data_IF_063919837539
#
_entry.id   IF_063919837539
#
_cell.length_a   1.000
_cell.length_b   1.000
_cell.length_c   1.000
_cell.angle_alpha   90.00
_cell.angle_beta   90.00
_cell.angle_gamma   90.00
#
_symmetry.space_group_name_H-M   'P 1'
#
loop_
_entity.id
_entity.type
_entity.pdbx_description
1 polymer ?
#
# COMPACT_ATOMS: atom_id res chain seq x y z
N UNK A 1 -63.72 -26.43 51.29
CA UNK A 1 -63.30 -27.22 50.86
C UNK A 1 -63.03 -26.05 49.16
N UNK A 2 -62.03 -25.59 49.15
CA UNK A 2 -62.57 -24.17 48.13
C UNK A 2 -61.59 -24.59 46.91
N UNK A 3 -62.95 -24.47 45.75
CA UNK A 3 -61.99 -24.58 44.22
C UNK A 3 -61.54 -23.96 43.60
N UNK A 4 -60.02 -24.40 42.65
CA UNK A 4 -59.03 -23.65 42.15
C UNK A 4 -59.67 -22.87 41.36
N UNK A 5 -59.74 -21.58 40.47
CA UNK A 5 -59.93 -21.36 39.08
C UNK A 5 -59.30 -21.47 38.30
N UNK A 6 -60.21 -22.49 36.91
CA UNK A 6 -59.81 -22.46 35.97
C UNK A 6 -59.09 -21.15 35.35
N UNK A 7 -57.82 -21.75 34.15
CA UNK A 7 -57.08 -20.97 33.34
C UNK A 7 -58.09 -20.26 32.25
N UNK A 8 -58.30 -19.39 31.79
CA UNK A 8 -58.80 -18.80 30.70
C UNK A 8 -57.78 -18.26 29.82
N UNK A 9 -57.52 -19.11 28.60
CA UNK A 9 -56.44 -18.80 27.81
C UNK A 9 -57.32 -18.24 26.71
N UNK A 10 -56.91 -16.93 26.48
CA UNK A 10 -58.06 -16.39 25.04
C UNK A 10 -56.84 -16.45 24.31
N UNK A 11 -57.66 -16.84 22.58
CA UNK A 11 -57.03 -16.89 21.69
C UNK A 11 -57.39 -15.99 20.87
N UNK A 12 -56.25 -14.81 20.52
CA UNK A 12 -56.12 -14.49 19.37
C UNK A 12 -54.89 -14.49 18.88
N UNK A 13 -54.34 -15.48 18.17
CA UNK A 13 -54.11 -15.70 16.64
C UNK A 13 -53.14 -14.70 15.92
N UNK A 14 -51.54 -15.43 16.04
CA UNK A 14 -50.92 -15.45 14.87
C UNK A 14 -50.38 -13.88 14.31
N UNK A 15 -49.26 -13.28 14.82
CA UNK A 15 -48.32 -13.17 13.69
C UNK A 15 -46.38 -13.76 14.33
N UNK A 16 -46.41 -14.65 13.59
CA UNK A 16 -45.06 -15.05 13.33
C UNK A 16 -44.20 -14.11 12.43
N UNK A 17 -43.22 -13.11 13.77
CA UNK A 17 -42.21 -13.13 12.65
C UNK A 17 -40.70 -13.51 12.91
N UNK A 18 -40.03 -13.93 12.69
CA UNK A 18 -38.97 -14.80 12.86
C UNK A 18 -38.04 -13.27 12.69
N UNK A 19 -37.90 -12.74 13.77
CA UNK A 19 -36.46 -11.20 13.60
C UNK A 19 -35.17 -12.79 13.13
N UNK A 20 -34.76 -13.36 12.42
CA UNK A 20 -33.39 -13.22 12.23
C UNK A 20 -32.64 -12.26 11.60
N UNK A 21 -32.17 -11.92 12.76
CA UNK A 21 -30.89 -10.80 12.74
C UNK A 21 -29.94 -11.29 12.40
N UNK A 22 -29.72 -11.34 10.84
CA UNK A 22 -28.61 -11.62 10.39
C UNK A 22 -27.30 -10.49 10.94
N UNK A 23 -26.81 -10.89 11.75
CA UNK A 23 -25.24 -10.36 12.29
C UNK A 23 -24.67 -10.03 10.84
N UNK A 24 -24.72 -9.17 10.28
CA UNK A 24 -23.41 -8.77 9.53
C UNK A 24 -21.86 -9.16 10.02
N UNK A 25 -21.05 -9.54 9.70
CA UNK A 25 -20.14 -10.05 10.13
C UNK A 25 -19.62 -8.53 10.61
N UNK A 26 -19.04 -8.20 12.12
CA UNK A 26 -18.35 -7.64 12.25
C UNK A 26 -16.86 -8.40 11.87
N UNK A 27 -16.48 -8.27 10.83
CA UNK A 27 -14.99 -8.49 10.32
C UNK A 27 -14.45 -7.52 10.39
N UNK A 28 -13.72 -7.27 11.78
CA UNK A 28 -12.61 -6.10 11.06
C UNK A 28 -12.27 -6.30 10.16
N UNK A 29 -12.22 -5.63 8.66
CA UNK A 29 -11.53 -5.44 7.77
C UNK A 29 -10.46 -4.09 8.80
N UNK A 30 -9.91 -5.16 9.29
CA UNK A 30 -8.55 -4.97 9.35
C UNK A 30 -8.01 -4.34 8.00
N UNK A 31 -8.22 -2.89 7.99
CA UNK A 31 -7.06 -2.49 7.43
C UNK A 31 -5.56 -3.13 7.56
N UNK A 32 -5.05 -3.99 7.01
CA UNK A 32 -3.78 -3.85 6.97
C UNK A 32 -3.32 -2.92 5.91
N UNK A 33 -2.78 -1.85 6.81
CA UNK A 33 -2.49 -1.06 5.95
C UNK A 33 -1.14 -1.68 5.64
N UNK A 34 -1.33 -2.00 4.00
CA UNK A 34 -0.16 -3.06 3.16
C UNK A 34 0.74 -1.15 3.48
N UNK A 35 1.43 -1.51 4.37
CA UNK A 35 2.79 -1.04 4.49
C UNK A 35 3.72 -1.04 3.45
N UNK A 36 3.35 -1.10 1.83
CA UNK A 36 4.16 -1.49 0.60
C UNK A 36 4.63 -0.34 0.80
N UNK A 37 6.06 -0.48 0.38
CA UNK A 37 7.26 0.87 0.44
C UNK A 37 6.43 1.30 -0.69
N UNK A 38 5.87 2.52 -1.38
CA UNK A 38 5.67 2.99 -2.61
C UNK A 38 7.50 3.79 -3.04
N UNK A 39 8.22 3.87 -2.31
CA UNK A 39 9.76 4.52 -3.26
C UNK A 39 10.53 3.06 -2.76
N UNK A 40 11.22 2.45 -3.79
CA UNK A 40 11.97 1.25 -3.45
C UNK A 40 13.12 0.95 -4.50
N UNK A 41 13.81 0.31 -4.03
CA UNK A 41 14.98 -0.35 -5.15
C UNK A 41 14.33 -0.66 -6.12
N UNK A 42 14.21 -1.04 -7.52
CA UNK A 42 13.44 -1.26 -8.88
C UNK A 42 14.44 -2.17 -9.07
N UNK A 43 15.59 -2.18 -9.76
CA UNK A 43 17.14 -2.78 -10.61
C UNK A 43 18.18 -2.42 -10.26
N UNK A 44 19.06 -3.43 -10.24
CA UNK A 44 20.46 -2.66 -10.06
C UNK A 44 21.43 -3.54 -10.62
N UNK A 45 22.70 -3.30 -10.78
CA UNK A 45 23.58 -4.13 -11.69
C UNK A 45 25.01 -4.15 -10.31
N UNK A 46 25.77 -4.92 -10.10
CA UNK A 46 26.80 -5.08 -9.33
C UNK A 46 27.81 -5.89 -9.71
N UNK A 47 27.78 -7.00 -10.55
CA UNK A 47 29.01 -8.07 -10.83
C UNK A 47 29.08 -8.22 -11.97
N UNK A 48 29.88 -8.21 -12.75
CA UNK A 48 30.06 -8.28 -14.54
C UNK A 48 31.60 -9.16 -14.84
N UNK A 49 31.72 -9.64 -15.85
CA UNK A 49 32.69 -10.63 -16.58
C UNK A 49 34.16 -9.33 -16.16
N UNK A 50 35.54 -9.29 -15.74
CA UNK A 50 36.13 -8.82 -15.42
C UNK A 50 36.50 -7.54 -14.52
N UNK A 51 36.99 -6.30 -14.64
CA UNK A 51 36.06 -5.05 -13.87
C UNK A 51 35.53 -4.27 -13.99
N UNK A 52 34.27 -4.49 -13.27
CA UNK A 52 32.89 -3.94 -13.17
C UNK A 52 32.38 -2.87 -13.55
N UNK A 53 31.69 -2.90 -14.84
CA UNK A 53 31.18 -1.72 -15.18
C UNK A 53 29.84 -1.89 -15.60
N UNK A 54 28.88 -0.43 -15.76
CA UNK A 54 27.73 -0.35 -15.92
C UNK A 54 26.89 -0.14 -14.27
N UNK A 55 27.89 -0.50 -13.58
CA UNK A 55 27.32 0.03 -12.22
C UNK A 55 25.72 0.66 -11.92
N UNK A 56 25.02 0.19 -11.03
CA UNK A 56 24.24 1.10 -11.14
C UNK A 56 22.52 1.10 -10.37
N UNK A 57 22.05 1.91 -9.94
CA UNK A 57 20.23 1.46 -9.14
C UNK A 57 19.34 2.33 -9.70
N UNK A 58 18.40 1.33 -9.78
CA UNK A 58 17.00 2.17 -9.96
C UNK A 58 16.16 1.81 -8.79
N UNK A 59 15.67 3.89 -8.71
CA UNK A 59 14.54 4.07 -7.96
C UNK A 59 12.91 3.79 -8.69
N UNK A 60 11.95 3.24 -8.37
CA UNK A 60 11.03 3.29 -8.78
C UNK A 60 9.97 3.91 -7.19
N UNK A 61 8.94 4.56 -8.27
CA UNK A 61 7.83 4.91 -7.18
C UNK A 61 7.14 6.29 -7.53
N UNK A 62 6.34 6.48 -6.92
CA UNK A 62 4.94 7.43 -7.45
C UNK A 62 5.13 8.42 -8.67
N UNK A 63 5.09 8.81 -9.79
CA UNK A 63 5.32 10.03 -10.24
C UNK A 63 5.13 11.32 -9.59
N UNK A 64 5.94 11.83 -9.81
CA UNK A 64 6.10 13.08 -9.30
C UNK A 64 7.43 13.35 -8.17
N UNK A 65 7.68 11.97 -7.16
CA UNK A 65 8.54 12.09 -5.80
C UNK A 65 9.57 12.58 -6.49
N UNK A 66 10.12 13.79 -5.06
CA UNK A 66 11.23 14.26 -5.39
C UNK A 66 11.76 13.49 -4.36
N UNK A 67 13.24 13.40 -4.83
CA UNK A 67 14.31 12.23 -4.37
C UNK A 67 15.51 13.16 -3.41
N UNK A 68 15.09 14.56 -3.75
CA UNK A 68 16.04 15.02 -2.84
C UNK A 68 16.05 14.92 -1.12
N UNK A 69 17.48 14.82 -1.17
CA UNK A 69 17.77 14.35 0.85
C UNK A 69 17.81 12.76 0.62
N UNK A 70 16.83 12.14 0.05
CA UNK A 70 16.94 10.62 -0.22
C UNK A 70 18.57 10.36 -0.16
N UNK A 71 18.63 8.59 0.22
CA UNK A 71 20.32 8.47 0.08
C UNK A 71 19.93 6.91 -0.07
N UNK A 72 20.98 5.96 -0.84
CA UNK A 72 21.48 4.86 -0.96
C UNK A 72 23.03 4.77 -0.36
N UNK A 73 22.82 3.76 0.64
CA UNK A 73 23.86 3.28 1.67
C UNK A 73 24.06 1.76 1.19
N UNK A 74 25.40 1.68 1.23
CA UNK A 74 26.30 0.77 0.40
C UNK A 74 26.83 -0.20 1.92
N UNK A 75 26.38 -1.27 2.60
CA UNK A 75 27.23 -2.26 3.48
C UNK A 75 28.03 -2.70 3.20
N UNK A 76 28.99 -3.40 3.36
CA UNK A 76 29.59 -4.42 3.65
C UNK A 76 29.52 -5.84 4.36
N UNK A 77 29.02 -6.93 3.54
CA UNK A 77 28.85 -8.05 4.46
C UNK A 77 29.70 -9.17 4.92
N UNK A 78 30.67 -8.54 5.11
CA UNK A 78 31.58 -9.00 6.40
C UNK A 78 32.29 -7.81 7.19
N UNK A 79 31.15 -7.47 7.77
CA UNK A 79 31.31 -6.83 8.90
C UNK A 79 30.45 -5.98 9.22
N UNK A 80 29.46 -5.75 8.39
CA UNK A 80 28.44 -4.36 8.21
C UNK A 80 28.83 -3.44 8.12
N UNK A 81 30.01 -2.88 7.98
CA UNK A 81 30.36 -1.17 7.94
C UNK A 81 29.85 -0.88 6.51
N UNK A 82 29.67 1.00 6.39
CA UNK A 82 29.21 1.56 5.47
C UNK A 82 30.09 1.75 4.64
N UNK A 83 30.84 1.54 3.55
CA UNK A 83 31.44 1.60 3.01
C UNK A 83 31.39 2.67 1.75
N UNK A 84 30.02 2.83 1.20
CA UNK A 84 29.74 4.23 0.63
C UNK A 84 28.38 4.71 0.73
N UNK A 85 28.05 5.99 0.41
CA UNK A 85 26.94 6.22 0.10
C UNK A 85 26.80 7.59 -1.46
N UNK A 86 25.74 7.62 -1.46
CA UNK A 86 24.82 8.00 -2.65
C UNK A 86 24.05 9.12 -2.05
N UNK A 87 23.56 10.31 -2.18
CA UNK A 87 22.43 11.75 -2.47
C UNK A 87 22.49 11.45 -3.64
N UNK A 88 20.64 11.43 -3.54
CA UNK A 88 20.13 10.97 -4.56
C UNK A 88 19.08 12.40 -5.11
N UNK A 89 19.12 12.96 -6.04
CA UNK A 89 18.59 14.36 -6.50
C UNK A 89 17.49 14.10 -7.91
N UNK A 90 16.69 14.74 -7.50
CA UNK A 90 15.83 14.58 -8.85
C UNK A 90 14.43 14.22 -8.82
N UNK A 91 13.46 14.09 -9.96
CA UNK A 91 12.13 13.70 -9.66
C UNK A 91 11.51 12.78 -10.49
N UNK A 92 10.76 11.66 -10.31
CA UNK A 92 10.54 10.46 -11.05
C UNK A 92 9.75 11.17 -11.83
N UNK A 93 10.12 10.63 -13.48
CA UNK A 93 9.07 11.25 -14.41
C UNK A 93 8.05 10.44 -14.39
N UNK A 94 6.36 10.71 -14.50
CA UNK A 94 5.26 10.06 -14.54
C UNK A 94 5.43 9.69 -15.87
N UNK A 95 5.55 7.86 -15.29
CA UNK A 95 5.52 7.20 -17.04
C UNK A 95 3.82 7.20 -17.56
N UNK A 96 3.12 7.68 -17.33
CA UNK A 96 1.63 7.45 -17.90
C UNK A 96 0.58 6.63 -16.94
N UNK A 97 1.43 5.97 -16.16
CA UNK A 97 0.38 5.10 -15.06
C UNK A 97 0.23 5.62 -13.49
N UNK A 98 1.10 6.98 -13.30
CA UNK A 98 1.22 7.60 -11.62
C UNK A 98 2.40 7.03 -10.97
N UNK A 99 3.57 6.72 -12.23
CA UNK A 99 4.69 5.86 -11.43
C UNK A 99 5.51 6.12 -12.03
N UNK A 100 6.70 6.13 -11.32
CA UNK A 100 8.56 6.67 -12.22
C UNK A 100 8.97 6.36 -11.87
N UNK A 101 10.44 5.69 -12.69
CA UNK A 101 11.66 5.26 -12.60
C UNK A 101 12.92 6.24 -12.91
N UNK A 102 13.81 6.11 -12.11
CA UNK A 102 15.15 7.41 -12.19
C UNK A 102 16.00 5.83 -11.63
N UNK A 103 16.88 6.01 -12.61
CA UNK A 103 18.55 5.00 -12.44
C UNK A 103 19.26 6.00 -11.81
N UNK A 104 20.70 5.64 -11.07
CA UNK A 104 22.02 6.54 -10.64
C UNK A 104 22.95 5.88 -10.76
N UNK A 105 23.42 6.15 -11.50
CA UNK A 105 25.52 5.80 -11.64
C UNK A 105 26.12 5.20 -10.24
N UNK A 106 26.51 4.25 -10.03
CA UNK A 106 26.66 3.61 -8.84
C UNK A 106 28.15 3.13 -8.62
N UNK A 107 29.74 3.39 -9.58
CA UNK A 107 30.18 2.74 -9.86
C UNK A 107 31.33 2.45 -8.22
N UNK A 108 31.99 1.10 -8.34
CA UNK A 108 32.88 0.57 -7.32
C UNK A 108 31.74 0.14 -6.51
N UNK A 109 30.50 -0.99 -6.49
CA UNK A 109 29.85 -1.43 -5.79
C UNK A 109 30.77 -2.67 -5.66
N UNK A 110 30.83 -3.63 -3.95
CA UNK A 110 31.11 -4.85 -4.18
C UNK A 110 31.12 -5.81 -4.27
N UNK A 111 31.71 -7.19 -5.15
CA UNK A 111 30.91 -8.77 -5.01
C UNK A 111 31.29 -9.36 -3.78
N UNK A 112 29.78 -10.27 -3.55
CA UNK A 112 29.92 -10.28 -2.35
C UNK A 112 29.18 -10.29 -1.85
N UNK A 113 28.59 -11.30 -0.50
CA UNK A 113 27.42 -10.23 0.21
C UNK A 113 27.00 -8.83 0.75
N UNK A 114 26.96 -8.30 0.10
CA UNK A 114 26.61 -6.86 0.38
C UNK A 114 25.26 -6.42 0.24
N UNK A 115 25.38 -5.13 0.95
CA UNK A 115 23.82 -4.49 1.70
C UNK A 115 23.34 -3.16 0.91
N UNK A 116 22.47 -2.79 0.27
CA UNK A 116 21.93 -1.46 -0.43
C UNK A 116 20.73 -1.19 1.02
N UNK A 117 20.93 -0.46 1.09
CA UNK A 117 19.41 0.27 1.85
C UNK A 117 19.17 1.91 1.27
N UNK A 118 17.90 2.02 1.16
CA UNK A 118 17.28 2.89 0.48
C UNK A 118 16.68 3.99 1.87
N UNK A 119 17.13 4.96 2.29
CA UNK A 119 16.80 5.55 3.03
C UNK A 119 15.85 7.24 2.87
N UNK A 120 15.21 7.63 3.36
CA UNK A 120 14.33 8.80 3.25
C UNK A 120 15.35 9.93 3.81
N UNK A 121 14.92 11.15 3.61
CA UNK A 121 15.63 12.58 3.94
C UNK A 121 15.62 12.65 5.56
N UNK A 122 15.04 11.60 6.02
CA UNK A 122 14.92 11.97 8.24
C UNK A 122 15.53 10.92 8.32
N UNK A 123 16.94 10.05 7.22
CA UNK A 123 17.77 9.02 7.98
C UNK A 123 16.65 7.85 7.84
N UNK A 124 15.39 7.65 7.67
CA UNK A 124 14.75 6.56 8.01
C UNK A 124 15.07 5.82 6.98
N UNK A 125 15.25 4.43 7.12
CA UNK A 125 15.69 2.88 6.17
C UNK A 125 13.94 2.68 5.99
N UNK A 126 14.03 3.16 4.37
CA UNK A 126 12.66 1.88 4.04
C UNK A 126 13.28 1.39 3.29
N UNK A 127 14.19 0.78 2.78
CA UNK A 127 14.27 -0.14 2.26
C UNK A 127 16.05 -0.82 2.61
N UNK A 128 15.66 -2.47 2.71
CA UNK A 128 17.34 -2.69 3.18
C UNK A 128 17.72 -4.24 2.87
N UNK A 129 18.38 -4.26 1.41
CA UNK A 129 17.95 -5.50 0.60
C UNK A 129 19.73 -5.98 0.82
N UNK A 130 19.96 -7.24 0.45
CA UNK A 130 21.01 -7.89 0.30
C UNK A 130 21.28 -8.83 -1.05
N UNK A 131 22.36 -9.04 -1.58
CA UNK A 131 22.72 -10.13 -2.71
C UNK A 131 23.36 -11.25 -1.88
N UNK A 132 23.63 -12.15 -2.28
CA UNK A 132 24.77 -13.53 -1.84
C UNK A 132 24.55 -13.68 -0.99
N UNK A 133 23.80 -12.95 0.30
CA UNK A 133 23.61 -13.09 1.20
C UNK A 133 22.97 -12.37 2.46
N UNK A 134 22.71 -12.56 3.84
CA UNK A 134 22.01 -11.42 4.68
C UNK A 134 23.43 -10.67 5.24
N UNK A 135 23.24 -9.16 5.32
CA UNK A 135 24.42 -7.95 5.88
C UNK A 135 23.26 -7.73 7.09
N UNK A 136 23.95 -7.49 7.95
CA UNK A 136 23.87 -6.63 9.40
C UNK A 136 24.50 -5.45 9.25
N UNK A 137 24.19 -4.38 9.53
CA UNK A 137 24.83 -3.30 9.58
C UNK A 137 25.16 -2.89 10.68
N UNK A 138 26.56 -2.08 10.93
CA UNK A 138 27.06 -1.37 11.87
C UNK A 138 27.31 -0.48 11.97
N UNK A 139 26.93 0.75 11.24
CA UNK A 139 26.54 2.16 11.26
C UNK A 139 26.03 2.89 10.40
N UNK A 140 26.09 3.86 10.14
CA UNK A 140 24.45 5.02 9.58
C UNK A 140 23.65 4.60 9.71
N UNK A 141 22.71 4.90 9.05
CA UNK A 141 21.37 4.86 9.07
C UNK A 141 20.18 3.28 8.83
N UNK A 142 21.50 2.33 8.79
CA UNK A 142 20.87 1.09 9.12
C UNK A 142 21.63 0.18 10.20
N UNK A 143 22.05 0.62 10.92
CA UNK A 143 22.92 0.46 12.24
C UNK A 143 21.86 -0.96 12.75
N UNK A 144 22.30 -1.80 13.20
CA UNK A 144 21.48 -2.76 14.04
C UNK A 144 20.43 -3.37 13.00
N UNK A 145 20.22 -2.98 12.08
CA UNK A 145 18.92 -3.86 11.02
C UNK A 145 19.81 -4.65 9.95
N UNK A 146 19.31 -5.79 9.82
CA UNK A 146 19.30 -7.24 9.23
C UNK A 146 18.82 -6.58 7.94
N UNK A 147 19.06 -6.44 6.91
CA UNK A 147 18.72 -6.62 5.20
C UNK A 147 17.75 -7.97 5.17
N UNK A 148 16.87 -7.96 3.69
CA UNK A 148 16.54 -8.96 3.81
C UNK A 148 17.52 -9.28 2.07
N UNK A 149 17.91 -10.73 2.27
CA UNK A 149 18.72 -11.39 0.83
C UNK A 149 17.76 -11.81 0.22
N UNK A 150 18.25 -11.29 -0.87
CA UNK A 150 17.35 -11.73 -2.37
C UNK A 150 18.04 -12.90 -2.64
N UNK A 151 16.70 -14.09 -3.65
CA UNK A 151 16.93 -15.11 -4.09
C UNK A 151 17.63 -15.24 -5.12
N UNK A 152 18.43 -14.13 -5.36
CA UNK A 152 18.87 -14.08 -7.04
C UNK A 152 20.13 -13.15 -6.75
N UNK A 153 21.19 -13.47 -7.72
CA UNK A 153 22.91 -12.57 -7.61
C UNK A 153 22.97 -12.87 -8.94
N UNK A 154 24.38 -11.95 -9.23
CA UNK A 154 24.97 -11.66 -10.56
C UNK A 154 26.35 -12.57 -10.20
N UNK A 155 27.00 -12.77 -11.55
CA UNK A 155 28.20 -13.51 -11.44
C UNK A 155 29.31 -12.83 -12.34
N UNK A 156 30.50 -12.81 -11.73
CA UNK A 156 31.70 -12.65 -12.28
C UNK A 156 32.24 -13.07 -13.58
N UNK A 157 31.17 -13.92 -14.28
CA UNK A 157 30.99 -14.29 -15.80
C UNK A 157 29.71 -13.90 -16.44
N UNK A 158 29.22 -12.56 -15.88
CA UNK A 158 27.99 -12.30 -16.93
C UNK A 158 28.83 -11.15 -17.60
N UNK A 159 26.93 -10.31 -17.67
CA UNK A 159 27.39 -9.50 -18.92
C UNK A 159 27.13 -7.59 -18.40
N UNK A 160 28.09 -7.08 -18.22
CA UNK A 160 27.45 -5.18 -18.32
C UNK A 160 26.41 -5.16 -18.97
N UNK A 161 25.98 -5.54 -19.60
CA UNK A 161 24.12 -5.27 -19.71
C UNK A 161 23.30 -5.96 -19.15
N UNK A 162 23.59 -6.84 -18.43
CA UNK A 162 22.40 -7.31 -17.38
C UNK A 162 22.26 -6.68 -16.26
N UNK A 163 21.32 -6.81 -15.60
CA UNK A 163 21.14 -6.07 -14.28
C UNK A 163 20.06 -7.23 -13.38
N UNK A 164 20.10 -7.25 -11.89
CA UNK A 164 19.02 -7.93 -10.96
C UNK A 164 17.84 -6.84 -11.16
N UNK A 165 16.54 -7.38 -11.34
CA UNK A 165 15.22 -6.61 -11.60
C UNK A 165 13.46 -7.08 -11.13
N UNK A 166 12.69 -5.83 -11.05
CA UNK A 166 11.39 -6.35 -10.02
C UNK A 166 10.94 -6.57 -11.36
N UNK A 167 10.43 -7.48 -11.31
CA UNK A 167 9.04 -8.26 -12.47
C UNK A 167 7.95 -8.97 -11.51
N UNK A 168 6.48 -7.95 -12.40
CA UNK A 168 5.13 -8.60 -11.66
C UNK A 168 4.11 -7.05 -12.15
N UNK A 169 3.20 -7.23 -11.24
CA UNK A 169 2.16 -5.98 -11.57
C UNK A 169 1.79 -5.38 -10.23
N UNK A 170 1.68 -4.21 -10.28
CA UNK A 170 1.07 -3.28 -9.08
C UNK A 170 1.74 -1.87 -8.82
N UNK A 171 1.51 -1.98 -7.41
CA UNK A 171 2.02 0.01 -7.21
C UNK A 171 3.06 -0.31 -6.04
N UNK A 172 3.35 -1.68 -4.99
CA UNK A 172 3.98 -1.45 -4.23
C UNK A 172 5.25 -2.41 -4.21
N UNK A 173 6.48 -2.28 -3.27
CA UNK A 173 7.26 -3.41 -3.26
C UNK A 173 6.98 -4.79 -3.13
N UNK A 174 5.87 -5.10 -2.58
CA UNK A 174 5.95 -6.44 -2.44
C UNK A 174 5.08 -7.44 -3.49
N UNK A 175 4.55 -6.30 -4.50
CA UNK A 175 3.90 -6.45 -5.94
C UNK A 175 4.55 -7.21 -7.08
N UNK A 176 5.92 -7.18 -6.16
CA UNK A 176 6.97 -7.44 -7.33
C UNK A 176 7.38 -8.83 -6.82
N UNK A 177 8.45 -9.47 -7.80
CA UNK A 177 9.26 -10.60 -7.34
C UNK A 177 10.83 -10.27 -8.09
N UNK A 178 11.99 -10.32 -7.47
CA UNK A 178 13.23 -10.28 -7.85
C UNK A 178 13.66 -11.74 -8.90
N UNK A 179 14.10 -11.37 -10.53
CA UNK A 179 14.46 -12.30 -10.94
C UNK A 179 15.78 -11.53 -12.13
N UNK A 180 16.30 -12.05 -12.48
CA UNK A 180 17.61 -11.92 -13.71
C UNK A 180 18.82 -12.86 -12.56
N UNK A 181 19.80 -12.43 -13.41
CA UNK A 181 20.07 -11.11 -14.02
C UNK A 181 19.74 -11.27 -15.77
N UNK A 182 19.45 -10.44 -16.37
CA UNK A 182 18.27 -10.29 -17.40
C UNK A 182 19.08 -8.44 -17.76
N UNK A 183 18.88 -8.43 -19.19
CA UNK A 183 19.21 -7.15 -19.88
C UNK A 183 18.81 -6.13 -18.89
N UNK A 184 19.25 -4.91 -18.88
CA UNK A 184 18.89 -3.91 -18.05
C UNK A 184 18.91 -2.83 -18.53
N UNK A 185 17.33 -2.22 -17.93
CA UNK A 185 16.54 -1.69 -18.63
C UNK A 185 15.94 -0.15 -17.67
N UNK A 186 17.40 0.04 -16.90
CA UNK A 186 17.63 1.07 -16.49
C UNK A 186 17.06 2.59 -16.92
N UNK A 187 15.88 3.28 -16.52
CA UNK A 187 15.02 4.45 -17.19
C UNK A 187 13.99 4.01 -17.73
N UNK A 188 13.55 2.90 -17.77
CA UNK A 188 12.12 2.12 -18.58
C UNK A 188 11.53 0.60 -17.76
N UNK A 189 10.69 0.68 -17.87
CA UNK A 189 9.75 -0.41 -17.28
C UNK A 189 10.83 -2.06 -17.55
N UNK A 190 10.87 -2.72 -16.82
CA UNK A 190 11.70 -3.68 -16.55
C UNK A 190 10.79 -5.10 -17.33
N UNK A 191 11.03 -5.52 -18.28
CA UNK A 191 10.30 -7.02 -18.39
C UNK A 191 9.69 -7.46 -18.03
N UNK A 192 8.36 -8.05 -17.99
CA UNK A 192 7.59 -8.25 -17.25
C UNK A 192 6.90 -7.40 -16.08
N UNK A 193 7.33 -5.89 -16.28
CA UNK A 193 6.73 -5.58 -15.12
C UNK A 193 5.69 -3.71 -15.68
N UNK A 194 5.18 -3.95 -14.62
CA UNK A 194 3.62 -2.82 -14.98
C UNK A 194 3.54 -2.54 -13.71
N UNK A 195 2.68 -0.81 -13.93
CA UNK A 195 2.27 -0.38 -12.18
C UNK A 195 1.15 -0.06 -12.86
N UNK A 196 0.50 -0.89 -11.88
CA UNK A 196 -1.59 -0.76 -12.13
C UNK A 196 -1.90 1.08 -11.87
N UNK A 197 -2.53 1.38 -12.79
CA UNK A 197 -2.78 2.44 -12.69
C UNK A 197 -4.12 3.21 -11.21
N UNK A 198 -4.00 4.11 -10.82
CA UNK A 198 -4.31 4.41 -9.42
C UNK A 198 -5.98 3.71 -9.68
N UNK A 199 -6.50 3.68 -8.40
CA UNK A 199 -7.98 2.63 -8.64
C UNK A 199 -8.67 4.47 -8.22
N UNK A 200 -8.98 4.43 -9.49
CA UNK A 200 -10.50 5.62 -9.64
C UNK A 200 -11.70 5.19 -8.44
N UNK A 201 -12.01 5.77 -7.21
CA UNK A 201 -13.02 5.27 -6.48
C UNK A 201 -14.45 5.19 -7.84
N UNK A 202 -15.32 4.06 -8.02
CA UNK A 202 -16.16 4.42 -8.63
C UNK A 202 -17.13 5.00 -7.76
N UNK A 203 -18.01 5.77 -7.93
CA UNK A 203 -18.46 6.52 -7.45
C UNK A 203 -19.92 5.69 -6.53
N UNK A 204 -19.84 5.52 -5.51
CA UNK A 204 -20.85 4.57 -4.69
C UNK A 204 -22.18 5.58 -4.58
N UNK A 205 -23.06 5.03 -5.62
CA UNK A 205 -23.98 5.24 -5.70
C UNK A 205 -24.98 5.03 -4.57
N UNK A 206 -25.30 6.65 -4.27
CA UNK A 206 -25.95 7.13 -2.98
C UNK A 206 -27.15 6.09 -3.03
N UNK A 207 -26.95 5.65 -1.24
CA UNK A 207 -28.27 5.04 -1.23
C UNK A 207 -29.81 5.39 -1.33
N UNK A 208 -30.47 5.01 -2.35
CA UNK A 208 -32.04 5.77 -2.36
C UNK A 208 -32.41 5.73 -1.18
N UNK A 209 -32.45 5.69 0.08
CA UNK A 209 -32.59 5.76 1.44
C UNK A 209 -32.21 7.55 1.82
N UNK A 210 -31.66 8.36 1.05
CA UNK A 210 -31.49 9.99 1.15
C UNK A 210 -32.75 10.22 0.47
N UNK A 211 -33.02 10.38 -0.66
CA UNK A 211 -34.40 10.52 -1.16
C UNK A 211 -35.92 10.18 -0.22
N UNK A 212 -35.98 8.95 -0.02
CA UNK A 212 -36.78 8.22 0.66
C UNK A 212 -36.76 8.89 1.98
N UNK A 213 -35.60 9.06 3.15
CA UNK A 213 -35.66 9.83 4.38
C UNK A 213 -36.53 11.56 4.08
N UNK A 214 -36.11 12.06 3.26
CA UNK A 214 -36.68 13.16 2.75
C UNK A 214 -38.05 13.60 2.19
N UNK A 215 -38.60 12.45 1.73
CA UNK A 215 -40.18 12.11 1.30
C UNK A 215 -40.38 11.78 2.64
N UNK A 216 -40.16 10.96 3.18
CA UNK A 216 -40.48 11.08 4.82
C UNK A 216 -40.66 12.06 6.14
N UNK A 217 -40.38 12.78 5.65
CA UNK A 217 -39.74 14.05 6.57
C UNK A 217 -40.99 15.19 5.74
N UNK A 218 -40.87 15.38 4.84
CA UNK A 218 -42.54 16.05 4.34
C UNK A 218 -43.70 15.33 3.80
N UNK A 219 -44.05 14.39 4.32
CA UNK A 219 -45.16 14.01 4.56
C UNK A 219 -45.25 14.14 5.79
N UNK A 220 -44.88 14.33 6.71
CA UNK A 220 -44.81 14.93 8.23
C UNK A 220 -45.37 15.72 8.04
N UNK A 221 -44.78 16.73 7.77
CA UNK A 221 -45.37 18.36 7.81
C UNK A 221 -46.43 18.50 7.38
N UNK A 222 -47.05 17.57 6.53
CA UNK A 222 -48.25 17.62 5.71
C UNK A 222 -49.35 17.62 6.97
N UNK A 223 -49.21 16.71 7.14
CA UNK A 223 -50.12 15.78 8.41
C UNK A 223 -50.73 16.41 9.27
N UNK A 224 -49.14 17.69 9.66
CA UNK A 224 -49.68 18.58 11.05
C UNK A 224 -50.96 19.48 11.15
N UNK A 225 -50.53 19.85 9.69
CA UNK A 225 -51.20 21.57 9.29
C UNK A 225 -52.37 21.36 9.36
N UNK A 226 -53.09 19.93 9.37
CA UNK A 226 -54.77 19.94 9.12
C UNK A 226 -55.32 19.95 10.63
N UNK A 227 -55.02 20.37 12.04
CA UNK A 227 -55.33 20.03 13.22
C UNK A 227 -55.55 21.54 13.87
N UNK A 228 -56.09 22.49 13.76
CA UNK A 228 -56.77 23.59 13.64
C UNK A 228 -58.00 23.62 13.90
N UNK A 229 -58.82 23.64 14.59
CA UNK A 229 -60.43 23.90 14.93
C UNK A 229 -60.44 24.99 15.30
N UNK A 230 -61.29 26.22 14.89
CA UNK A 230 -61.75 27.40 15.81
C UNK A 230 -62.54 27.10 16.64
N UNK A 231 -61.79 27.84 17.90
CA UNK A 231 -62.94 27.57 19.03
C UNK A 231 -63.92 28.91 18.43
N UNK A 232 -65.13 28.61 18.91
CA UNK A 232 -66.25 29.77 18.94
C UNK A 232 -67.03 29.48 20.19
N UNK A 233 -66.33 30.16 21.54
CA UNK A 233 -67.40 31.24 22.31
C UNK A 233 -68.68 31.20 22.38
N UNK A 234 -68.63 31.05 23.71
CA UNK A 234 -69.38 31.36 24.77
C UNK A 234 -69.75 32.49 25.47
N UNK A 235 -71.44 33.10 24.88
CA UNK A 235 -71.40 34.40 25.51
C UNK A 235 -72.74 34.22 26.34
N UNK A 236 -72.76 34.96 28.22
CA UNK A 236 -73.66 34.60 28.74
C UNK A 236 -74.64 35.92 28.47
N UNK A 237 -75.84 35.67 28.66
CA UNK A 237 -76.91 36.29 29.72
C UNK A 237 -78.41 35.59 29.80
#
# INVERSE_FOLDING_TARGET
MNALPAPTVSLSTLFRTLLLSLAIAGFPLSPHAANGLSVFINEFHYDNSGSDSNEGVEIAGPGGTVLDGWQLLFYNGNGGDLYKSLMLNGTLPDLGTGFGLLAFTTPGLQNGPDGIALADPLDQVVQFLSYEGIVTATEGPASGLSSESLPVAESSSGSALESLQLAGSGRYYTDFSWNGPQLASFGALNPGQSFDAPLTPSPVPLPATLPLLLSGLAGLGLVSRRRRVPSAIHIPA
#
